data_IF_859938074334
#
_entry.id   IF_859938074334
#
_cell.length_a   1.000
_cell.length_b   1.000
_cell.length_c   1.000
_cell.angle_alpha   90.00
_cell.angle_beta   90.00
_cell.angle_gamma   90.00
#
_symmetry.space_group_name_H-M   'P 1'
#
loop_
_entity.id
_entity.type
_entity.pdbx_description
1 polymer ?
#
# COMPACT_ATOMS: atom_id res chain seq x y z
N UNK A 1 14.39 11.07 22.15
CA UNK A 1 12.62 11.04 21.63
C UNK A 1 12.53 10.84 20.16
N UNK A 2 13.97 10.34 19.60
CA UNK A 2 13.77 10.04 18.29
C UNK A 2 12.82 8.71 17.58
N UNK A 3 13.28 8.06 18.33
CA UNK A 3 12.91 6.16 18.71
C UNK A 3 10.84 6.17 19.04
N UNK A 4 10.77 6.96 18.94
CA UNK A 4 8.66 6.69 18.77
C UNK A 4 8.89 7.41 17.18
N UNK A 5 8.98 8.60 16.76
CA UNK A 5 8.63 9.40 15.62
C UNK A 5 8.35 8.20 15.01
N UNK A 6 9.38 6.99 14.57
CA UNK A 6 9.72 6.14 13.22
C UNK A 6 8.30 5.21 13.14
N UNK A 7 7.64 5.23 14.51
CA UNK A 7 6.80 4.24 14.00
C UNK A 7 5.55 4.66 13.36
N UNK A 8 5.23 6.17 13.36
CA UNK A 8 4.09 6.70 12.69
C UNK A 8 4.42 6.62 11.17
N UNK A 9 5.89 6.81 10.95
CA UNK A 9 6.81 6.73 9.48
C UNK A 9 5.72 5.87 9.06
N UNK A 10 6.08 4.38 9.97
CA UNK A 10 6.16 2.91 9.24
C UNK A 10 4.85 2.52 9.15
N UNK A 11 3.91 2.91 9.99
CA UNK A 11 2.22 3.02 9.76
C UNK A 11 1.73 3.55 8.78
N UNK A 12 2.27 4.69 8.55
CA UNK A 12 1.98 5.51 7.28
C UNK A 12 2.18 5.17 5.90
N UNK A 13 3.81 4.15 5.56
CA UNK A 13 4.09 3.65 4.58
C UNK A 13 3.54 2.44 4.24
N UNK A 14 3.10 1.60 5.58
CA UNK A 14 2.30 0.30 5.81
C UNK A 14 1.28 0.37 5.00
N UNK A 15 0.17 1.51 6.24
CA UNK A 15 -0.98 1.82 5.21
C UNK A 15 -1.31 2.39 3.75
N UNK A 16 0.15 2.83 3.96
CA UNK A 16 -0.39 3.48 2.03
C UNK A 16 -0.12 2.30 1.30
N UNK A 17 0.95 1.58 1.11
CA UNK A 17 1.18 0.28 0.67
C UNK A 17 -0.20 -0.70 0.40
N UNK A 18 -0.76 -0.66 1.57
CA UNK A 18 -1.96 -1.15 1.60
C UNK A 18 -3.14 -1.18 0.40
N UNK A 19 -2.72 0.37 0.51
CA UNK A 19 -4.32 1.17 -0.32
C UNK A 19 -3.70 1.30 -1.78
N UNK A 20 -2.21 0.76 -1.87
CA UNK A 20 -1.44 1.02 -3.48
C UNK A 20 -2.25 -0.58 -4.39
N UNK A 21 -2.36 -0.07 -5.28
CA UNK A 21 -3.46 -1.19 -6.08
C UNK A 21 -1.94 -1.68 -7.44
N UNK A 22 -1.91 -2.75 -7.87
CA UNK A 22 -1.37 -3.59 -9.10
C UNK A 22 -2.08 -2.95 -9.93
N UNK A 23 -0.85 -3.36 -11.39
CA UNK A 23 -1.80 -3.10 -12.89
C UNK A 23 -2.93 -3.70 -13.03
N UNK A 24 -3.12 -4.81 -11.84
CA UNK A 24 -4.40 -5.38 -12.76
C UNK A 24 -5.56 -4.81 -11.50
N UNK A 25 -5.33 -3.36 -11.30
CA UNK A 25 -6.30 -3.51 -9.97
C UNK A 25 -6.74 -3.98 -8.41
N UNK A 26 -5.81 -5.15 -8.47
CA UNK A 26 -5.89 -5.53 -7.17
C UNK A 26 -5.01 -4.90 -6.19
N UNK A 27 -5.37 -4.77 -5.03
CA UNK A 27 -4.67 -4.17 -3.75
C UNK A 27 -3.50 -4.45 -3.20
N UNK A 28 -2.53 -4.38 -2.78
CA UNK A 28 -1.58 -4.78 -1.83
C UNK A 28 -1.76 -5.93 -0.62
N UNK A 29 -3.18 -4.66 -0.37
CA UNK A 29 -3.59 -5.21 1.12
C UNK A 29 -4.66 -6.55 0.96
N UNK A 30 -5.39 -6.88 -0.18
CA UNK A 30 -6.04 -7.90 -0.74
C UNK A 30 -4.76 -9.16 -0.81
N UNK A 31 -3.49 -8.65 -1.97
CA UNK A 31 -2.55 -9.78 -1.68
C UNK A 31 -2.22 -10.32 -0.43
N UNK A 32 -2.18 -9.56 0.68
CA UNK A 32 -1.65 -9.80 1.59
C UNK A 32 -2.72 -10.39 2.79
N UNK A 33 -3.92 -10.09 2.60
CA UNK A 33 -5.00 -10.76 3.44
C UNK A 33 -4.83 -12.07 2.90
N UNK A 34 -5.37 -12.49 1.14
CA UNK A 34 -5.74 -13.73 1.05
C UNK A 34 -4.39 -14.41 1.19
N UNK A 35 -3.57 -14.37 1.02
CA UNK A 35 -2.64 -14.97 1.60
C UNK A 35 -2.30 -15.31 3.20
N UNK A 36 -2.60 -14.47 4.12
CA UNK A 36 -3.11 -15.49 5.45
C UNK A 36 -4.46 -15.74 5.39
N UNK A 37 -4.97 -16.35 4.29
CA UNK A 37 -6.30 -16.58 4.61
C UNK A 37 -7.56 -15.80 4.76
N UNK A 38 -7.64 -14.37 5.31
CA UNK A 38 -8.47 -13.51 5.69
C UNK A 38 -9.02 -13.24 4.26
N UNK A 39 -10.57 -13.28 4.29
CA UNK A 39 -11.49 -12.39 3.07
C UNK A 39 -11.07 -10.70 2.99
N UNK A 40 -10.77 -10.18 2.22
CA UNK A 40 -10.55 -9.08 1.82
C UNK A 40 -11.81 -8.16 2.08
N UNK A 41 -13.07 -8.58 1.41
CA UNK A 41 -14.35 -8.31 1.62
C UNK A 41 -15.30 -9.27 2.71
N UNK A 42 -16.30 -8.33 3.32
CA UNK A 42 -17.23 -8.77 3.86
C UNK A 42 -18.11 -9.86 3.38
N UNK A 43 -18.66 -9.27 2.14
CA UNK A 43 -18.99 -10.15 1.52
C UNK A 43 -18.76 -11.01 0.09
N UNK A 44 -17.73 -11.55 0.18
CA UNK A 44 -16.75 -11.92 -1.08
C UNK A 44 -16.90 -11.30 -2.49
N UNK A 45 -16.36 -11.30 -3.17
CA UNK A 45 -16.35 -11.03 -4.69
C UNK A 45 -16.68 -9.05 -4.91
N UNK A 46 -15.55 -8.34 -4.31
CA UNK A 46 -15.75 -6.95 -4.32
C UNK A 46 -16.84 -6.50 -3.50
N UNK A 47 -18.45 -7.04 -2.68
CA UNK A 47 -19.20 -6.50 -2.55
C UNK A 47 -18.94 -6.83 -0.84
N UNK A 48 -19.73 -5.37 0.09
CA UNK A 48 -19.80 -5.35 1.21
C UNK A 48 -18.25 -4.34 1.88
N UNK A 49 -18.01 -4.71 2.24
CA UNK A 49 -16.83 -4.02 3.49
C UNK A 49 -15.02 -4.12 3.21
N UNK A 50 -14.69 -3.78 2.74
CA UNK A 50 -13.28 -3.57 2.59
C UNK A 50 -12.53 -3.73 3.43
N UNK A 51 -12.36 -5.26 3.99
CA UNK A 51 -11.61 -4.91 5.15
C UNK A 51 -9.80 -4.64 5.00
N UNK A 52 -9.22 -4.84 4.04
CA UNK A 52 -8.33 -4.25 3.45
C UNK A 52 -7.89 -3.15 3.72
N UNK A 53 -8.80 -2.47 3.10
CA UNK A 53 -8.36 -0.89 2.76
C UNK A 53 -8.89 -0.25 3.66
N UNK A 54 -9.72 -0.47 4.82
CA UNK A 54 -10.22 -0.44 5.82
C UNK A 54 -9.27 -0.24 6.71
N UNK A 55 -8.40 -1.06 6.87
CA UNK A 55 -7.26 -1.12 7.72
C UNK A 55 -5.95 -0.37 7.01
N UNK A 56 -5.75 -0.08 5.96
CA UNK A 56 -5.00 0.47 5.07
C UNK A 56 -5.35 2.30 5.75
N UNK A 57 -6.62 2.22 5.55
CA UNK A 57 -7.22 3.95 5.86
C UNK A 57 -6.63 4.10 7.22
N UNK A 58 -6.93 3.04 8.23
CA UNK A 58 -6.39 3.50 9.55
C UNK A 58 -5.49 3.51 9.91
N UNK A 59 -4.60 3.01 9.31
CA UNK A 59 -3.00 3.21 9.89
C UNK A 59 -2.19 3.91 8.98
N UNK A 60 -3.08 4.36 7.53
CA UNK A 60 -2.52 6.27 6.96
C UNK A 60 -3.25 7.19 7.87
N UNK A 61 -4.23 6.94 8.94
CA UNK A 61 -4.55 7.89 9.34
C UNK A 61 -4.29 8.11 10.98
N UNK A 62 -3.57 7.20 11.94
CA UNK A 62 -3.05 7.23 12.88
C UNK A 62 -1.23 7.86 12.72
N UNK A 63 -0.53 7.37 11.43
CA UNK A 63 0.43 7.83 11.01
C UNK A 63 0.70 8.77 10.73
N UNK A 64 -0.42 9.39 9.73
CA UNK A 64 -0.03 11.15 9.59
C UNK A 64 -0.37 11.97 10.99
N UNK A 65 -1.32 11.66 11.69
CA UNK A 65 -1.48 12.43 12.92
C UNK A 65 -0.34 12.55 13.90
N UNK A 66 0.13 11.14 14.37
CA UNK A 66 1.22 10.86 15.29
C UNK A 66 2.56 11.48 14.62
N UNK A 67 2.99 11.33 12.45
CA UNK A 67 4.20 12.20 12.26
C UNK A 67 3.72 13.53 12.06
N UNK A 68 3.14 14.10 11.97
CA UNK A 68 2.29 15.64 12.09
C UNK A 68 2.23 16.27 13.30
N UNK A 69 1.89 15.66 14.75
CA UNK A 69 2.39 15.71 15.96
C UNK A 69 3.69 16.10 16.44
N UNK A 70 4.54 14.84 15.96
CA UNK A 70 5.82 15.23 16.63
C UNK A 70 7.00 15.92 15.34
N UNK A 71 6.15 16.39 14.20
CA UNK A 71 7.51 16.60 13.44
C UNK A 71 6.71 18.23 12.96
N UNK A 72 6.17 18.45 13.70
CA UNK A 72 5.77 19.47 13.02
C UNK A 72 6.58 20.44 12.94
N UNK A 73 6.87 20.39 14.72
CA UNK A 73 7.58 22.13 15.10
C UNK A 73 8.65 22.34 14.28
N UNK A 74 9.58 21.18 13.99
CA UNK A 74 10.56 21.03 13.27
C UNK A 74 11.02 21.20 11.51
N UNK A 75 9.66 20.84 11.24
CA UNK A 75 9.35 20.69 9.69
C UNK A 75 7.72 21.09 9.80
N UNK A 76 7.27 22.39 9.59
CA UNK A 76 5.97 23.39 9.33
C UNK A 76 5.23 22.58 8.46
N UNK A 77 5.99 21.78 7.35
CA UNK A 77 5.05 21.75 6.10
C UNK A 77 5.24 19.69 5.73
N UNK A 78 5.40 19.64 6.95
CA UNK A 78 5.26 17.84 7.26
C UNK A 78 4.26 17.21 6.46
N UNK A 79 3.12 18.04 6.95
CA UNK A 79 1.58 17.32 6.17
C UNK A 79 2.03 17.66 4.81
N UNK A 80 2.06 18.41 4.09
CA UNK A 80 1.96 18.78 2.57
C UNK A 80 3.08 17.41 1.89
N UNK A 81 4.43 17.32 2.57
CA UNK A 81 5.47 16.34 2.10
C UNK A 81 4.56 15.04 2.44
N UNK A 82 4.06 14.91 3.17
CA UNK A 82 3.29 13.17 3.54
C UNK A 82 2.17 13.22 2.46
N UNK A 83 1.33 13.89 2.00
CA UNK A 83 0.52 13.96 1.47
C UNK A 83 0.80 13.95 -0.32
N UNK A 84 2.13 14.61 -1.12
CA UNK A 84 2.95 14.83 -1.81
C UNK A 84 3.58 12.86 -1.96
N UNK A 85 3.81 12.73 -1.19
CA UNK A 85 4.77 11.24 -1.24
C UNK A 85 3.84 10.03 -0.91
N UNK A 86 2.31 9.82 -0.29
CA UNK A 86 1.17 9.54 -0.97
C UNK A 86 1.40 9.02 -2.32
N UNK A 87 0.54 10.59 -2.76
CA UNK A 87 0.75 9.89 -3.77
C UNK A 87 1.17 10.01 -4.90
N UNK A 88 2.51 10.26 -5.17
CA UNK A 88 3.76 9.65 -5.61
C UNK A 88 3.61 8.21 -5.82
N UNK A 89 3.61 7.53 -4.31
CA UNK A 89 3.38 5.98 -3.94
C UNK A 89 2.33 5.58 -4.75
N UNK A 90 1.12 5.99 -4.33
CA UNK A 90 0.07 5.01 -4.91
C UNK A 90 0.25 5.49 -6.75
N UNK A 91 0.68 6.45 -7.02
CA UNK A 91 0.38 6.66 -8.92
C UNK A 91 1.66 5.76 -9.51
N UNK A 92 2.91 5.75 -8.44
CA UNK A 92 4.30 4.68 -9.41
C UNK A 92 4.05 3.32 -8.98
N UNK A 93 3.59 3.08 -7.96
CA UNK A 93 3.34 1.54 -7.35
C UNK A 93 2.69 0.49 -8.76
N UNK A 94 1.33 0.89 -9.47
CA UNK A 94 1.26 -0.11 -10.85
C UNK A 94 2.25 0.09 -12.00
N UNK A 95 2.72 1.00 -12.09
CA UNK A 95 3.91 0.90 -13.05
C UNK A 95 4.95 -0.11 -12.77
N UNK A 96 5.47 -0.03 -11.46
CA UNK A 96 6.25 -0.61 -10.12
C UNK A 96 5.61 -2.08 -10.47
N UNK A 97 4.96 -2.29 -10.11
CA UNK A 97 3.94 -4.14 -10.25
C UNK A 97 3.92 -4.57 -11.78
N UNK A 98 3.38 -3.76 -12.71
CA UNK A 98 3.65 -4.11 -14.30
C UNK A 98 5.17 -4.76 -14.36
N UNK A 99 6.17 -3.76 -14.50
CA UNK A 99 7.36 -4.27 -14.43
C UNK A 99 8.34 -5.22 -13.61
N UNK A 100 8.00 -5.44 -12.55
CA UNK A 100 7.99 -6.74 -11.82
C UNK A 100 7.81 -8.10 -12.44
N UNK A 101 6.32 -7.68 -12.83
CA UNK A 101 5.68 -9.10 -13.86
C UNK A 101 6.37 -9.37 -15.31
N UNK A 102 6.82 -8.28 -15.59
CA UNK A 102 7.18 -8.16 -16.93
C UNK A 102 8.79 -9.23 -16.98
N UNK A 103 9.42 -8.61 -15.65
CA UNK A 103 10.45 -9.73 -15.38
C UNK A 103 10.76 -10.69 -14.95
N UNK A 104 9.78 -10.95 -13.79
CA UNK A 104 9.81 -12.56 -13.61
C UNK A 104 8.71 -13.44 -14.56
N UNK A 105 7.93 -12.88 -15.41
CA UNK A 105 7.85 -13.65 -16.58
C UNK A 105 8.75 -14.15 -17.60
N UNK A 106 9.81 -13.01 -18.15
CA UNK A 106 10.86 -12.84 -19.11
C UNK A 106 12.45 -14.09 -18.45
N UNK A 107 12.23 -14.01 -16.80
CA UNK A 107 13.07 -15.02 -16.35
C UNK A 107 12.32 -16.62 -16.06
N UNK A 108 11.30 -16.72 -16.30
CA UNK A 108 10.33 -17.57 -15.71
C UNK A 108 10.66 -18.80 -17.84
N UNK A 109 10.64 -19.87 -17.39
CA UNK A 109 10.98 -21.15 -18.61
C UNK A 109 9.79 -21.97 -18.31
N UNK A 110 9.20 -22.25 -19.43
CA UNK A 110 8.09 -23.51 -19.54
C UNK A 110 6.59 -21.92 -19.58
N UNK A 111 5.13 -23.17 -18.88
CA UNK A 111 4.06 -22.87 -19.27
C UNK A 111 4.02 -21.53 -18.66
N UNK A 112 4.39 -21.17 -17.61
CA UNK A 112 4.70 -19.69 -16.72
C UNK A 112 5.35 -18.56 -17.89
N UNK A 113 5.79 -19.23 -18.93
CA UNK A 113 5.72 -17.92 -20.17
C UNK A 113 5.24 -17.24 -20.63
N UNK A 114 3.60 -18.10 -20.86
CA UNK A 114 2.65 -17.82 -21.63
C UNK A 114 1.72 -16.85 -21.02
N UNK A 115 1.69 -15.88 -22.13
CA UNK A 115 0.32 -14.48 -21.50
C UNK A 115 -1.01 -15.23 -21.91
N UNK A 116 -1.39 -15.98 -20.57
CA UNK A 116 -3.21 -16.33 -21.53
C UNK A 116 -4.03 -14.98 -21.31
N UNK A 117 -4.33 -13.95 -22.56
CA UNK A 117 -4.90 -12.96 -23.11
C UNK A 117 -6.38 -13.61 -22.39
#
# INVERSE_FOLDING_TARGET
MAGFGIYFIILLVTGTLLLAKTHIDLSVGDLIFQFIGIPPWSNGHELGLHYSVLLGILLVLLGIVGTVQLYKHRYPKILSRIIICGIIILYIFPFMTEKATFLLKHNSTGISSIDYS
#
